data_IF_387864982086
#
_entry.id   IF_387864982086
#
_cell.length_a   1.000
_cell.length_b   1.000
_cell.length_c   1.000
_cell.angle_alpha   90.00
_cell.angle_beta   90.00
_cell.angle_gamma   90.00
#
_symmetry.space_group_name_H-M   'P 1'
#
loop_
_entity.id
_entity.type
_entity.pdbx_description
1 polymer ?
#
# COMPACT_ATOMS: atom_id res chain seq x y z
N UNK A 1 37.78 25.04 -7.80
CA UNK A 1 37.29 23.47 -7.37
C UNK A 1 35.88 23.36 -6.90
N UNK A 2 35.39 22.77 -7.44
CA UNK A 2 33.79 22.30 -7.00
C UNK A 2 34.09 21.34 -6.20
N UNK A 3 33.06 21.76 -5.17
CA UNK A 3 32.73 20.23 -4.35
C UNK A 3 31.87 19.39 -4.89
N UNK A 4 32.60 17.97 -5.29
CA UNK A 4 32.27 16.79 -5.79
C UNK A 4 31.28 16.69 -4.35
N UNK A 5 29.66 17.58 -4.26
CA UNK A 5 28.89 16.80 -3.35
C UNK A 5 28.70 15.06 -3.81
N UNK A 6 28.86 14.69 -2.56
CA UNK A 6 28.54 13.22 -2.41
C UNK A 6 27.35 12.79 -2.37
N UNK A 7 27.26 12.62 -4.37
CA UNK A 7 26.10 11.98 -4.63
C UNK A 7 26.05 10.66 -4.17
N UNK A 8 24.94 9.99 -3.90
CA UNK A 8 24.77 8.43 -3.32
C UNK A 8 24.68 8.20 -4.33
N UNK A 9 25.99 7.37 -4.77
CA UNK A 9 26.21 7.30 -6.41
C UNK A 9 25.14 5.74 -6.81
N UNK A 10 24.04 6.39 -7.75
CA UNK A 10 22.78 5.99 -7.70
C UNK A 10 22.97 4.53 -8.56
N UNK A 11 23.09 3.29 -9.00
CA UNK A 11 23.21 1.94 -9.88
C UNK A 11 22.21 2.56 -10.97
N UNK A 12 22.49 2.97 -12.01
CA UNK A 12 21.26 3.14 -13.05
C UNK A 12 20.87 1.68 -13.79
N UNK A 13 19.97 1.77 -14.49
CA UNK A 13 19.53 1.05 -14.92
C UNK A 13 20.15 0.55 -16.18
N UNK A 14 20.98 1.30 -17.05
CA UNK A 14 22.44 0.98 -17.83
C UNK A 14 23.37 0.09 -17.21
N UNK A 15 23.29 0.48 -15.92
CA UNK A 15 24.55 -0.58 -15.21
C UNK A 15 24.07 -1.76 -15.33
N UNK A 16 23.13 -2.40 -15.32
CA UNK A 16 21.98 -3.38 -14.78
C UNK A 16 22.35 -4.56 -16.43
N UNK A 17 22.61 -5.94 -16.05
CA UNK A 17 21.94 -7.08 -17.06
C UNK A 17 19.85 -6.55 -16.88
N UNK A 18 19.76 -6.16 -17.69
CA UNK A 18 18.29 -6.71 -17.73
C UNK A 18 16.93 -7.84 -18.55
N UNK A 19 18.05 -8.39 -19.04
CA UNK A 19 17.34 -9.98 -18.77
C UNK A 19 17.22 -10.61 -17.34
N UNK A 20 18.35 -10.41 -16.34
CA UNK A 20 18.19 -11.07 -15.20
C UNK A 20 17.22 -10.21 -14.29
N UNK A 21 17.68 -8.98 -14.20
CA UNK A 21 17.08 -7.81 -13.27
C UNK A 21 15.38 -7.43 -13.47
N UNK A 22 14.96 -7.56 -15.10
CA UNK A 22 13.48 -7.98 -14.69
C UNK A 22 12.68 -8.77 -14.13
N UNK A 23 12.98 -10.07 -14.56
CA UNK A 23 12.25 -11.40 -13.85
C UNK A 23 12.52 -11.47 -12.51
N UNK A 24 13.62 -11.08 -12.04
CA UNK A 24 14.35 -11.56 -10.94
C UNK A 24 13.47 -10.19 -9.74
N UNK A 25 13.53 -9.10 -10.16
CA UNK A 25 12.64 -8.04 -9.25
C UNK A 25 10.88 -8.08 -9.64
N UNK A 26 10.79 -8.91 -10.50
CA UNK A 26 9.33 -9.20 -10.55
C UNK A 26 8.80 -9.96 -9.72
N UNK A 27 9.54 -11.39 -9.33
CA UNK A 27 9.29 -12.65 -9.16
C UNK A 27 9.33 -11.81 -7.41
N UNK A 28 10.25 -10.90 -6.83
CA UNK A 28 10.63 -10.11 -5.73
C UNK A 28 9.28 -9.33 -5.58
N UNK A 29 8.91 -8.46 -6.22
CA UNK A 29 8.25 -7.76 -6.31
C UNK A 29 6.85 -8.13 -5.69
N UNK A 30 6.49 -9.67 -6.76
CA UNK A 30 5.24 -10.22 -6.54
C UNK A 30 5.45 -10.88 -5.21
N UNK A 31 6.34 -11.70 -4.35
CA UNK A 31 6.65 -12.00 -3.14
C UNK A 31 5.94 -11.16 -1.91
N UNK A 32 6.82 -10.01 -2.45
CA UNK A 32 6.33 -8.85 -1.28
C UNK A 32 4.86 -8.66 -1.67
N UNK A 33 4.42 -8.22 -2.42
CA UNK A 33 2.65 -8.03 -2.75
C UNK A 33 1.97 -9.09 -2.22
N UNK A 34 2.26 -10.38 -2.12
CA UNK A 34 1.63 -11.26 -1.92
C UNK A 34 1.20 -11.57 -0.44
N UNK A 35 2.52 -11.64 0.22
CA UNK A 35 3.11 -11.41 1.57
C UNK A 35 2.24 -10.13 2.50
N UNK A 36 2.06 -9.45 1.82
CA UNK A 36 1.68 -7.68 2.59
C UNK A 36 0.60 -7.75 2.05
N UNK A 37 0.03 -8.38 1.23
CA UNK A 37 -1.41 -8.07 0.67
C UNK A 37 -2.50 -8.12 1.96
N UNK A 38 -2.39 -8.99 2.98
CA UNK A 38 -3.40 -8.64 4.39
C UNK A 38 -3.50 -7.86 4.84
N UNK A 39 -1.90 -6.58 5.10
CA UNK A 39 -1.72 -5.52 5.69
C UNK A 39 -2.63 -4.46 4.74
N UNK A 40 -2.46 -4.60 3.16
CA UNK A 40 -3.49 -3.59 2.20
C UNK A 40 -5.22 -3.93 2.74
N UNK A 41 -5.28 -4.71 2.84
CA UNK A 41 -6.77 -5.51 2.72
C UNK A 41 -7.54 -4.56 4.17
N UNK A 42 -6.24 -4.24 5.24
CA UNK A 42 -6.50 -4.35 6.77
C UNK A 42 -6.94 -2.87 6.58
N UNK A 43 -5.70 -2.02 5.94
CA UNK A 43 -5.81 -0.89 5.57
C UNK A 43 -6.81 -0.10 5.06
N UNK A 44 -8.08 -0.96 4.02
CA UNK A 44 -8.72 -0.33 3.02
C UNK A 44 -10.00 -0.68 3.71
N UNK A 45 -10.22 -1.40 4.55
CA UNK A 45 -11.44 -1.53 5.10
C UNK A 45 -11.49 -0.82 6.68
N UNK A 46 -10.49 -0.71 7.01
CA UNK A 46 -10.67 0.61 8.52
C UNK A 46 -10.89 2.03 7.26
N UNK A 47 -10.38 2.06 6.53
CA UNK A 47 -10.56 3.35 5.50
C UNK A 47 -11.85 3.73 5.39
N UNK A 48 -12.43 2.57 4.88
CA UNK A 48 -13.86 2.82 4.25
C UNK A 48 -14.78 2.43 5.50
N UNK A 49 -14.75 1.80 6.43
CA UNK A 49 -15.51 2.14 7.88
C UNK A 49 -16.63 2.94 7.90
N UNK A 50 -17.93 3.05 7.57
CA UNK A 50 -17.87 4.53 8.33
C UNK A 50 -19.72 4.50 9.50
N UNK A 51 -19.30 5.25 10.33
CA UNK A 51 -20.15 5.58 11.77
C UNK A 51 -19.31 4.59 13.02
N UNK A 52 -20.02 4.31 14.32
CA UNK A 52 -19.48 3.74 15.30
C UNK A 52 -17.96 2.54 15.00
N UNK A 53 -17.29 2.38 15.89
CA UNK A 53 -15.81 1.74 15.63
C UNK A 53 -16.39 0.45 15.40
N UNK A 54 -16.83 0.02 14.06
CA UNK A 54 -16.62 -1.38 13.46
C UNK A 54 -15.73 -2.24 14.15
N UNK A 55 -14.10 -1.74 14.07
CA UNK A 55 -13.12 -1.81 14.33
C UNK A 55 -12.56 -0.82 15.26
N UNK A 56 -11.75 -1.29 16.51
CA UNK A 56 -11.42 -0.42 17.54
C UNK A 56 -9.50 -0.23 16.99
N UNK A 57 -9.56 -1.74 16.28
CA UNK A 57 -7.80 -0.92 15.39
C UNK A 57 -7.52 -2.01 14.58
N UNK A 58 -6.25 -2.40 14.37
CA UNK A 58 -5.58 -3.04 13.12
C UNK A 58 -6.31 -4.76 13.85
N UNK A 59 -5.66 -4.74 15.24
CA UNK A 59 -5.40 -6.10 15.93
C UNK A 59 -7.11 -7.06 15.83
N UNK A 60 -8.05 -6.17 16.34
CA UNK A 60 -9.40 -5.97 16.66
C UNK A 60 -9.84 -6.70 14.76
N UNK A 61 -9.36 -5.69 13.93
CA UNK A 61 -10.32 -6.23 12.83
C UNK A 61 -9.43 -6.80 12.36
N UNK A 62 -8.18 -7.89 12.29
CA UNK A 62 -7.47 -8.92 12.02
C UNK A 62 -8.03 -10.20 12.30
N UNK A 63 -8.35 -10.30 14.12
CA UNK A 63 -9.15 -11.17 14.67
C UNK A 63 -10.70 -11.14 14.15
N UNK A 64 -11.47 -10.09 13.71
CA UNK A 64 -12.79 -10.51 13.23
C UNK A 64 -12.95 -10.74 12.12
N UNK A 65 -12.10 -10.58 10.88
CA UNK A 65 -12.10 -10.90 9.66
C UNK A 65 -11.86 -12.53 9.63
N UNK A 66 -10.23 -12.73 10.52
CA UNK A 66 -9.96 -14.51 10.83
C UNK A 66 -11.31 -15.40 11.21
N UNK A 67 -12.04 -14.43 12.28
CA UNK A 67 -13.35 -15.16 12.50
C UNK A 67 -14.47 -15.02 11.46
N UNK A 68 -14.36 -14.16 11.05
CA UNK A 68 -16.06 -14.29 10.53
C UNK A 68 -16.22 -14.82 8.87
N UNK A 69 -14.57 -14.40 7.83
CA UNK A 69 -14.28 -14.77 6.59
C UNK A 69 -13.27 -16.04 6.58
N UNK A 70 -12.47 -16.40 7.76
CA UNK A 70 -11.60 -17.16 7.29
C UNK A 70 -10.09 -16.52 6.62
N UNK A 71 -9.35 -17.34 6.83
CA UNK A 71 -7.91 -16.39 5.90
C UNK A 71 -7.98 -16.11 4.87
N UNK A 72 -9.01 -16.89 4.32
CA UNK A 72 -9.12 -16.76 2.45
C UNK A 72 -9.93 -15.02 2.62
N UNK A 73 -10.44 -15.00 3.35
CA UNK A 73 -11.38 -13.30 4.09
C UNK A 73 -9.76 -12.31 3.53
N UNK A 74 -8.88 -12.78 4.50
CA UNK A 74 -7.25 -11.79 4.20
C UNK A 74 -6.70 -11.34 2.56
N UNK A 75 -7.24 -12.45 1.77
CA UNK A 75 -6.61 -12.45 0.74
C UNK A 75 -8.15 -11.58 -0.22
N UNK A 76 -9.01 -11.78 -0.21
CA UNK A 76 -10.28 -11.26 -0.73
C UNK A 76 -9.66 -9.87 -1.63
N UNK A 77 -9.99 -10.29 -3.28
CA UNK A 77 -9.52 -8.94 -4.01
C UNK A 77 -7.81 -9.22 -4.59
N UNK A 78 -6.94 -10.20 -4.26
CA UNK A 78 -5.78 -10.20 -4.48
C UNK A 78 -5.45 -10.74 -5.90
N UNK A 79 -6.34 -11.54 -6.85
CA UNK A 79 -6.54 -11.89 -7.96
C UNK A 79 -6.40 -11.04 -8.76
N UNK A 80 -7.21 -9.82 -8.74
CA UNK A 80 -6.85 -8.54 -9.51
C UNK A 80 -6.12 -7.53 -9.11
N UNK A 81 -5.29 -7.64 -7.61
CA UNK A 81 -4.44 -6.73 -7.18
C UNK A 81 -3.44 -7.12 -7.99
N UNK A 82 -2.96 -8.54 -8.09
CA UNK A 82 -1.68 -9.15 -8.94
C UNK A 82 -1.28 -8.95 -9.99
N UNK A 83 -2.09 -8.66 -10.85
CA UNK A 83 -2.14 -8.07 -12.11
C UNK A 83 -1.77 -6.80 -12.29
N UNK A 84 -1.74 -6.07 -11.24
CA UNK A 84 -0.72 -4.49 -11.48
C UNK A 84 0.59 -5.22 -11.62
N UNK A 85 1.03 -5.94 -10.83
CA UNK A 85 2.44 -6.15 -11.29
C UNK A 85 3.14 -6.05 -12.17
N UNK A 86 2.53 -6.53 -13.30
CA UNK A 86 3.17 -6.29 -14.70
C UNK A 86 2.60 -4.45 -14.90
N UNK A 87 2.65 -3.57 -13.95
CA UNK A 87 2.41 -2.39 -14.62
C UNK A 87 3.55 -1.73 -14.45
N UNK A 88 4.23 -2.57 -13.29
CA UNK A 88 5.73 -1.99 -12.78
C UNK A 88 6.64 -1.46 -14.22
N UNK A 89 7.01 -2.74 -14.68
CA UNK A 89 7.94 -2.59 -15.96
C UNK A 89 6.97 -1.37 -17.18
N UNK A 90 5.77 -1.32 -17.31
CA UNK A 90 5.41 0.25 -17.62
C UNK A 90 6.15 1.29 -17.50
N UNK A 91 5.57 1.60 -15.79
CA UNK A 91 6.69 2.51 -15.30
C UNK A 91 7.27 3.34 -15.94
N UNK A 92 8.30 1.96 -15.31
CA UNK A 92 10.26 2.23 -15.78
C UNK A 92 10.40 2.25 -17.26
N UNK A 93 9.55 1.98 -18.43
CA UNK A 93 10.17 2.32 -19.39
C UNK A 93 9.48 3.34 -20.04
N UNK A 94 8.64 3.86 -19.26
CA UNK A 94 7.74 5.36 -19.63
C UNK A 94 8.56 5.94 -18.85
N UNK A 95 8.89 6.34 -18.17
CA UNK A 95 9.58 7.22 -17.42
C UNK A 95 11.22 7.45 -17.84
N UNK A 96 11.99 6.48 -18.46
CA UNK A 96 13.17 6.93 -19.35
C UNK A 96 12.86 7.54 -20.58
N UNK A 97 11.80 7.13 -20.88
CA UNK A 97 11.23 7.07 -22.60
C UNK A 97 11.20 8.38 -22.35
N UNK A 98 10.28 9.23 -21.53
CA UNK A 98 9.74 10.79 -21.35
C UNK A 98 11.25 11.47 -20.68
N UNK A 99 12.32 10.88 -19.58
CA UNK A 99 13.48 11.72 -19.66
C UNK A 99 14.45 11.55 -20.85
N UNK A 100 14.29 10.64 -21.64
CA UNK A 100 15.13 10.49 -23.05
C UNK A 100 14.63 11.99 -23.46
N UNK A 101 12.92 11.75 -23.91
CA UNK A 101 12.95 13.03 -24.71
C UNK A 101 13.19 14.43 -24.17
N UNK A 102 12.94 14.39 -22.83
CA UNK A 102 13.51 15.40 -21.92
C UNK A 102 14.57 16.38 -22.09
N UNK A 103 15.73 15.36 -22.52
CA UNK A 103 17.08 16.01 -22.68
C UNK A 103 17.28 16.75 -23.73
N UNK A 104 16.68 16.16 -24.37
CA UNK A 104 16.49 17.70 -25.65
C UNK A 104 16.00 18.79 -25.11
N UNK A 105 15.95 18.82 -24.48
CA UNK A 105 14.72 20.54 -24.04
C UNK A 105 16.46 21.11 -23.78
N UNK A 106 16.89 22.50 -23.68
CA UNK A 106 17.56 23.30 -23.26
C UNK A 106 17.70 23.98 -21.81
N UNK A 107 17.75 23.37 -20.65
CA UNK A 107 17.15 24.59 -19.70
C UNK A 107 16.58 23.86 -18.49
N UNK A 108 16.19 22.84 -18.66
CA UNK A 108 15.42 22.22 -17.97
C UNK A 108 16.83 21.50 -16.33
N UNK A 109 16.27 21.51 -15.16
CA UNK A 109 17.15 20.44 -14.06
C UNK A 109 17.01 18.94 -14.22
N UNK A 110 17.64 18.50 -13.56
CA UNK A 110 17.87 17.68 -13.60
C UNK A 110 16.66 17.00 -12.46
N UNK A 111 16.26 17.82 -11.47
CA UNK A 111 15.21 17.57 -10.78
C UNK A 111 13.59 18.02 -11.64
N UNK A 112 14.04 19.02 -12.49
CA UNK A 112 12.66 19.13 -13.32
C UNK A 112 12.01 18.20 -14.30
N UNK A 113 13.09 17.65 -14.79
CA UNK A 113 13.20 16.34 -15.94
C UNK A 113 12.60 15.20 -15.32
N UNK A 114 13.24 14.64 -14.00
CA UNK A 114 12.70 13.83 -13.23
C UNK A 114 11.22 13.87 -12.68
N UNK A 115 10.32 15.23 -12.26
CA UNK A 115 9.86 15.35 -11.96
C UNK A 115 8.72 15.38 -13.05
N UNK A 116 9.19 15.75 -14.23
CA UNK A 116 8.04 15.31 -15.56
C UNK A 116 7.99 14.05 -15.69
N UNK A 117 8.57 13.17 -15.90
CA UNK A 117 8.89 12.21 -16.17
C UNK A 117 8.12 11.44 -15.28
N UNK A 118 8.17 11.26 -13.83
CA UNK A 118 7.62 10.53 -13.25
C UNK A 118 5.97 11.33 -13.08
N UNK A 119 5.42 12.55 -13.19
CA UNK A 119 4.15 12.82 -13.46
C UNK A 119 3.56 12.08 -14.72
N UNK A 120 4.61 12.14 -15.70
CA UNK A 120 3.78 11.32 -16.95
C UNK A 120 3.95 10.05 -17.26
N UNK A 121 4.65 9.08 -16.35
CA UNK A 121 4.23 8.00 -16.03
C UNK A 121 3.47 7.50 -15.25
N UNK A 122 3.17 8.53 -14.23
CA UNK A 122 2.33 7.63 -12.79
C UNK A 122 0.94 8.27 -13.80
N UNK A 123 1.27 9.24 -14.90
CA UNK A 123 -0.76 9.40 -15.55
C UNK A 123 -0.99 8.42 -16.45
N UNK A 124 0.15 7.87 -16.98
CA UNK A 124 -0.10 6.25 -17.99
C UNK A 124 -0.32 5.39 -17.30
N UNK A 125 0.12 4.99 -16.12
CA UNK A 125 0.23 3.96 -15.53
C UNK A 125 -1.59 4.22 -14.15
N UNK A 126 -1.43 5.18 -14.09
CA UNK A 126 -3.24 5.33 -13.02
C UNK A 126 -3.92 4.65 -14.35
N UNK A 127 -3.75 5.08 -15.77
CA UNK A 127 -5.09 4.75 -16.66
C UNK A 127 -5.21 3.21 -16.82
N UNK A 128 -4.03 2.59 -16.62
CA UNK A 128 -4.47 0.99 -16.36
C UNK A 128 -4.52 0.94 -14.81
N UNK A 129 -4.09 1.54 -13.76
CA UNK A 129 -4.62 0.85 -12.95
C UNK A 129 -5.21 0.93 -12.08
N UNK A 130 -6.40 2.07 -12.19
CA UNK A 130 -7.37 3.09 -11.40
C UNK A 130 -8.76 1.92 -11.76
N UNK A 131 -8.74 1.43 -13.15
CA UNK A 131 -9.72 0.22 -13.29
C UNK A 131 -9.71 -1.17 -12.26
N UNK A 132 -8.51 -1.58 -12.60
CA UNK A 132 -8.22 -2.26 -11.60
C UNK A 132 -8.31 -2.36 -10.24
N UNK A 133 -7.97 -0.66 -9.38
CA UNK A 133 -7.95 -0.47 -7.90
C UNK A 133 -9.04 -0.60 -8.09
N UNK A 134 -10.57 -0.25 -8.89
CA UNK A 134 -12.00 0.05 -8.19
C UNK A 134 -12.41 -1.07 -7.73
N UNK A 135 -12.04 -2.17 -8.96
CA UNK A 135 -12.93 -3.46 -9.07
C UNK A 135 -12.01 -3.95 -7.95
N UNK A 136 -10.86 -4.15 -7.36
CA UNK A 136 -10.12 -4.91 -6.61
C UNK A 136 -10.98 -3.99 -4.96
N UNK A 137 -10.77 -2.85 -4.98
CA UNK A 137 -11.62 -2.35 -3.58
C UNK A 137 -12.97 -2.77 -3.16
N UNK A 138 -13.78 -2.97 -4.30
CA UNK A 138 -14.66 -3.23 -4.02
C UNK A 138 -15.15 -5.10 -3.42
N UNK A 139 -14.34 -5.75 -4.49
CA UNK A 139 -13.66 -7.02 -3.86
C UNK A 139 -13.33 -7.35 -2.10
N UNK A 140 -12.64 -6.36 -2.26
CA UNK A 140 -12.02 -6.07 -0.82
C UNK A 140 -13.06 -6.02 0.30
N UNK A 141 -14.01 -5.32 0.37
CA UNK A 141 -15.10 -5.03 0.98
C UNK A 141 -15.90 -6.39 1.22
N UNK A 142 -16.39 -6.64 -0.63
CA UNK A 142 -17.16 -7.26 0.00
C UNK A 142 -17.10 -8.39 0.32
N UNK A 143 -17.66 -8.58 1.72
CA UNK A 143 -17.76 -10.44 2.58
C UNK A 143 -17.92 -11.52 2.17
N UNK A 144 -17.34 -12.75 2.29
CA UNK A 144 -17.48 -13.72 1.57
C UNK A 144 -18.27 -14.70 1.88
N UNK A 145 -18.99 -14.22 2.95
CA UNK A 145 -20.12 -15.48 3.50
C UNK A 145 -21.73 -14.53 3.85
N UNK A 146 -22.56 -15.49 2.55
CA UNK A 146 -24.21 -14.95 2.24
C UNK A 146 -24.56 -15.89 3.01
N UNK A 147 -23.77 -16.34 4.07
CA UNK A 147 -24.86 -17.44 5.34
C UNK A 147 -24.04 -17.28 6.62
N UNK A 148 -25.08 -16.83 7.07
CA UNK A 148 -25.14 -17.03 8.73
C UNK A 148 -26.73 -17.52 9.19
N UNK A 149 -26.54 -18.77 9.05
CA UNK A 149 -28.24 -19.23 10.03
C UNK A 149 -28.11 -18.80 11.34
N UNK A 150 -28.57 -17.93 12.12
CA UNK A 150 -28.72 -17.67 13.69
C UNK A 150 -28.48 -19.18 14.16
N UNK A 151 -27.15 -19.33 15.08
CA UNK A 151 -27.09 -20.36 15.32
C UNK A 151 -28.00 -20.97 16.34
N UNK A 152 -29.28 -21.36 15.84
CA UNK A 152 -30.24 -22.43 16.53
C UNK A 152 -30.02 -23.28 17.21
N UNK A 153 -29.62 -22.82 18.86
CA UNK A 153 -29.20 -24.72 19.62
C UNK A 153 -30.88 -25.20 19.60
N UNK A 154 -29.94 -26.33 18.79
CA UNK A 154 -30.71 -27.99 19.25
C UNK A 154 -31.18 -27.99 20.21
N UNK A 155 -32.62 -28.06 20.68
CA UNK A 155 -32.97 -28.34 22.02
C UNK A 155 -34.48 -28.28 21.88
N UNK A 156 -35.03 -29.69 21.32
CA UNK A 156 -36.59 -30.12 21.56
C UNK A 156 -37.86 -29.68 22.07
N UNK A 157 -38.82 -29.42 20.98
CA UNK A 157 -40.49 -29.12 21.13
C UNK A 157 -40.73 -29.57 22.63
N UNK A 158 -42.02 -28.99 23.24
CA UNK A 158 -42.64 -28.94 23.65
C UNK A 158 -43.72 -27.50 24.01
N UNK A 159 -45.06 -27.16 23.60
CA UNK A 159 -46.04 -27.04 24.25
C UNK A 159 -46.23 -25.86 25.26
N UNK A 160 -46.84 -24.56 25.10
CA UNK A 160 -47.14 -23.39 25.38
C UNK A 160 -48.11 -23.61 26.75
N UNK A 161 -48.73 -22.30 27.82
CA UNK A 161 -48.64 -21.44 27.89
C UNK A 161 -48.00 -20.71 29.41
N UNK A 162 -47.93 -19.55 29.16
CA UNK A 162 -47.58 -18.16 29.99
C UNK A 162 -46.45 -18.22 30.86
N UNK A 163 -45.68 -17.33 31.44
CA UNK A 163 -45.58 -16.32 32.98
C UNK A 163 -44.66 -15.31 32.08
N UNK A 164 -44.92 -14.08 32.82
CA UNK A 164 -43.70 -13.19 32.84
C UNK A 164 -42.69 -13.00 33.69
N UNK A 165 -41.62 -13.17 33.22
CA UNK A 165 -40.53 -13.14 33.97
C UNK A 165 -39.13 -11.87 33.25
N UNK A 166 -38.86 -11.08 34.55
CA UNK A 166 -38.17 -10.16 33.78
C UNK A 166 -36.70 -10.62 34.48
N UNK A 167 -36.20 -10.76 32.95
CA UNK A 167 -34.69 -11.44 33.20
C UNK A 167 -33.52 -10.44 32.36
N UNK A 168 -33.04 -9.92 33.17
CA UNK A 168 -32.06 -8.77 32.62
C UNK A 168 -30.60 -10.06 32.77
N UNK A 169 -30.42 -9.99 31.38
CA UNK A 169 -28.98 -10.47 30.62
C UNK A 169 -28.74 -10.86 29.19
N UNK A 170 -27.70 -10.58 28.14
CA UNK A 170 -27.58 -11.09 27.32
C UNK A 170 -27.19 -9.24 26.14
N UNK A 171 -26.54 -8.74 26.43
CA UNK A 171 -26.59 -7.70 25.41
C UNK A 171 -25.27 -8.06 24.63
N UNK A 172 -24.94 -9.16 24.63
CA UNK A 172 -23.37 -9.81 23.73
C UNK A 172 -23.99 -10.17 22.22
N UNK A 173 -24.73 -10.93 22.39
CA UNK A 173 -25.07 -11.21 21.06
C UNK A 173 -25.67 -9.91 20.25
N UNK A 174 -26.61 -9.70 20.71
CA UNK A 174 -27.36 -8.71 20.30
C UNK A 174 -26.53 -7.50 18.65
N UNK A 175 -25.13 -7.36 20.07
CA UNK A 175 -24.50 -6.57 19.52
C UNK A 175 -23.18 -7.08 18.53
N UNK A 176 -23.17 -8.15 18.75
CA UNK A 176 -22.33 -9.14 17.43
C UNK A 176 -22.88 -9.24 16.31
N UNK A 177 -24.42 -9.19 16.22
CA UNK A 177 -25.50 -9.29 14.96
C UNK A 177 -25.81 -8.10 14.30
N UNK A 178 -25.50 -6.60 15.36
CA UNK A 178 -25.30 -5.66 14.73
C UNK A 178 -24.32 -5.00 14.21
N UNK A 179 -23.41 -5.54 14.64
CA UNK A 179 -21.56 -5.04 14.27
C UNK A 179 -21.55 -6.06 12.62
N UNK A 180 -22.06 -7.34 12.29
CA UNK A 180 -21.98 -7.76 11.50
C UNK A 180 -22.97 -7.50 10.62
N UNK A 181 -23.88 -6.68 10.31
CA UNK A 181 -24.98 -5.78 9.86
C UNK A 181 -23.99 -4.70 9.33
N UNK A 182 -23.08 -4.45 10.04
CA UNK A 182 -23.20 -2.78 10.17
C UNK A 182 -21.46 -3.08 8.92
N UNK A 183 -20.76 -4.44 9.24
CA UNK A 183 -19.58 -5.12 7.86
C UNK A 183 -20.39 -5.07 6.86
N UNK A 184 -21.08 -5.72 6.93
CA UNK A 184 -22.36 -5.90 5.31
C UNK A 184 -22.48 -5.08 5.22
N UNK A 185 -22.94 -3.80 5.28
CA UNK A 185 -22.99 -2.02 5.31
C UNK A 185 -21.83 -1.45 4.36
N UNK A 186 -20.16 -2.20 4.33
CA UNK A 186 -19.71 -1.43 3.56
C UNK A 186 -19.33 -1.28 2.23
N UNK A 187 -20.35 -2.57 1.36
CA UNK A 187 -20.38 -2.58 -0.07
C UNK A 187 -22.11 -2.42 -0.27
N UNK A 188 -22.36 -1.75 -1.43
CA UNK A 188 -23.56 -1.48 -1.73
C UNK A 188 -24.01 -2.70 -2.74
N UNK A 189 -23.26 -3.85 -2.99
CA UNK A 189 -23.29 -5.13 -4.08
C UNK A 189 -23.81 -6.28 -2.88
N UNK A 190 -24.85 -6.78 -3.11
CA UNK A 190 -25.06 -7.87 -2.58
C UNK A 190 -25.18 -9.16 -4.03
N UNK A 191 -24.52 -10.13 -3.74
CA UNK A 191 -23.90 -11.37 -4.24
C UNK A 191 -24.52 -12.53 -4.51
N UNK A 192 -25.04 -13.19 -5.02
CA UNK A 192 -25.63 -14.47 -5.03
C UNK A 192 -25.02 -15.52 -4.64
N UNK A 193 -25.35 -16.64 -3.88
CA UNK A 193 -24.11 -17.56 -3.35
C UNK A 193 -23.33 -18.16 -4.61
N UNK A 194 -23.82 -18.42 -6.21
CA UNK A 194 -22.63 -18.94 -6.83
C UNK A 194 -21.82 -18.00 -6.93
N UNK A 195 -22.20 -16.82 -6.96
CA UNK A 195 -21.14 -15.60 -7.33
C UNK A 195 -20.04 -15.37 -6.16
N UNK A 196 -20.24 -16.04 -4.85
CA UNK A 196 -19.10 -16.08 -3.98
C UNK A 196 -18.12 -17.07 -4.27
N UNK A 197 -18.41 -17.89 -5.01
CA UNK A 197 -17.86 -19.11 -4.80
C UNK A 197 -16.41 -19.50 -5.04
N UNK A 198 -15.79 -18.26 -6.49
CA UNK A 198 -14.51 -18.30 -7.00
C UNK A 198 -14.01 -17.16 -7.42
N UNK A 199 -12.88 -16.53 -6.76
CA UNK A 199 -12.00 -15.02 -6.89
C UNK A 199 -13.08 -14.81 -8.10
N UNK A 200 -12.70 -15.37 -9.29
CA UNK A 200 -13.20 -15.25 -10.83
C UNK A 200 -14.73 -14.91 -11.01
N UNK A 201 -15.51 -15.69 -10.21
CA UNK A 201 -16.92 -15.31 -10.33
C UNK A 201 -16.99 -13.88 -9.67
N UNK A 202 -16.58 -13.76 -8.69
CA UNK A 202 -16.46 -12.67 -7.59
C UNK A 202 -16.56 -11.58 -8.53
N UNK A 203 -14.82 -11.66 -9.16
CA UNK A 203 -15.11 -10.65 -10.11
C UNK A 203 -15.48 -10.20 -11.44
N UNK A 204 -15.83 -11.73 -12.05
CA UNK A 204 -16.86 -11.38 -13.09
C UNK A 204 -18.11 -10.36 -12.72
N UNK A 205 -18.34 -10.88 -11.38
CA UNK A 205 -19.70 -9.89 -11.17
C UNK A 205 -19.82 -9.10 -10.66
N UNK A 206 -18.63 -8.73 -10.08
CA UNK A 206 -18.72 -7.05 -9.63
C UNK A 206 -18.26 -6.41 -10.78
N UNK A 207 -17.36 -6.72 -11.96
CA UNK A 207 -17.27 -5.91 -13.05
C UNK A 207 -18.47 -5.64 -13.26
N UNK A 208 -19.18 -6.60 -13.85
CA UNK A 208 -20.55 -6.79 -14.76
C UNK A 208 -21.63 -5.52 -13.93
N UNK A 209 -21.25 -5.45 -12.09
CA UNK A 209 -22.28 -4.62 -11.36
C UNK A 209 -21.91 -2.94 -12.13
N UNK A 210 -20.27 -3.07 -11.52
CA UNK A 210 -19.63 -1.40 -12.11
C UNK A 210 -20.10 -1.36 -14.00
N UNK A 211 -19.61 -1.99 -14.63
CA UNK A 211 -20.42 -1.76 -16.17
C UNK A 211 -21.84 -1.16 -16.02
N UNK A 212 -22.86 -1.84 -15.76
CA UNK A 212 -24.01 -2.00 -15.81
C UNK A 212 -24.85 -0.70 -15.21
N UNK A 213 -24.16 -0.53 -14.08
CA UNK A 213 -24.57 1.19 -12.88
C UNK A 213 -24.25 1.91 -13.12
N UNK A 214 -23.21 2.18 -13.85
CA UNK A 214 -22.17 2.89 -13.91
C UNK A 214 -21.57 3.25 -15.08
N UNK A 215 -21.56 2.06 -15.50
CA UNK A 215 -20.53 2.19 -17.52
C UNK A 215 -18.93 1.95 -17.42
N UNK A 216 -18.61 2.91 -17.95
CA UNK A 216 -16.97 2.95 -18.53
C UNK A 216 -16.62 3.78 -17.39
N UNK A 217 -17.28 5.14 -17.23
CA UNK A 217 -16.60 5.82 -15.99
C UNK A 217 -16.83 5.29 -14.75
N UNK A 218 -17.69 4.38 -14.43
CA UNK A 218 -17.21 3.88 -13.23
C UNK A 218 -15.86 3.19 -12.43
N UNK A 219 -15.42 2.63 -13.65
CA UNK A 219 -14.04 1.90 -13.68
C UNK A 219 -13.09 3.02 -14.03
N UNK A 220 -13.32 4.19 -13.71
CA UNK A 220 -12.35 5.45 -13.98
C UNK A 220 -12.57 6.28 -12.88
N UNK A 221 -13.91 6.12 -11.95
CA UNK A 221 -14.16 7.03 -10.67
C UNK A 221 -13.04 6.93 -9.43
N UNK A 222 -13.03 8.42 -9.25
CA UNK A 222 -11.71 8.74 -8.44
C UNK A 222 -10.91 8.76 -9.33
N UNK A 223 -9.79 8.94 -10.72
CA UNK A 223 -9.11 9.14 -11.40
C UNK A 223 -8.10 10.25 -11.26
N UNK A 224 -9.32 11.39 -11.37
CA UNK A 224 -8.42 12.24 -10.87
C UNK A 224 -7.83 12.52 -9.10
N UNK A 225 -8.31 11.73 -8.26
CA UNK A 225 -7.34 11.57 -7.06
C UNK A 225 -6.61 11.02 -6.95
N UNK A 226 -6.70 9.89 -8.05
CA UNK A 226 -5.85 8.85 -7.84
C UNK A 226 -4.36 9.62 -8.40
N UNK A 227 -4.40 10.37 -9.23
CA UNK A 227 -3.14 11.52 -9.77
C UNK A 227 -2.55 12.49 -8.54
N UNK A 228 -3.25 13.09 -8.23
CA UNK A 228 -3.26 13.95 -6.63
C UNK A 228 -2.86 12.63 -5.32
N UNK A 229 -3.12 12.02 -5.82
CA UNK A 229 -1.97 11.36 -4.10
C UNK A 229 -1.20 10.56 -4.81
N UNK A 230 -0.94 9.87 -5.76
CA UNK A 230 0.52 9.06 -6.51
C UNK A 230 1.53 10.24 -7.02
N UNK A 231 1.13 11.15 -7.22
CA UNK A 231 2.36 12.01 -7.99
C UNK A 231 2.89 12.90 -6.57
N UNK A 232 1.81 13.54 -5.88
CA UNK A 232 2.38 13.88 -4.98
C UNK A 232 3.49 13.37 -3.60
N UNK A 233 2.45 11.68 -3.40
CA UNK A 233 3.17 10.63 -2.60
C UNK A 233 4.65 10.41 -3.19
N UNK A 234 4.84 10.10 -4.39
CA UNK A 234 5.95 9.56 -4.91
C UNK A 234 7.27 10.87 -4.96
N UNK A 235 6.88 11.85 -5.16
CA UNK A 235 7.51 13.30 -4.87
C UNK A 235 8.14 13.36 -3.56
N UNK A 236 7.46 13.62 -2.40
CA UNK A 236 7.59 13.05 -1.23
C UNK A 236 8.60 11.92 -0.61
N UNK A 237 8.02 10.94 -1.20
CA UNK A 237 8.97 9.97 -0.61
C UNK A 237 9.93 9.91 -1.10
N UNK A 238 10.63 10.19 -2.46
CA UNK A 238 11.52 10.38 -2.90
C UNK A 238 12.67 11.41 -2.14
N UNK A 239 11.67 12.32 -2.10
CA UNK A 239 12.31 14.02 -1.23
C UNK A 239 12.41 13.24 0.35
N UNK A 240 11.87 12.56 1.32
CA UNK A 240 11.69 11.90 2.49
C UNK A 240 13.05 10.92 2.53
N UNK A 241 13.25 10.29 1.63
CA UNK A 241 14.21 9.51 1.40
C UNK A 241 15.84 10.09 1.42
N UNK A 242 16.21 10.38 0.27
CA UNK A 242 17.64 11.50 0.33
C UNK A 242 17.73 12.15 1.48
N UNK A 243 16.66 12.92 2.03
CA UNK A 243 16.65 13.49 3.42
C UNK A 243 17.25 12.34 4.42
N UNK A 244 16.40 11.56 4.57
CA UNK A 244 16.78 10.30 5.99
C UNK A 244 18.06 9.57 5.71
N UNK A 245 18.28 9.39 4.31
CA UNK A 245 19.71 8.72 3.55
C UNK A 245 20.65 9.59 4.57
N UNK A 246 20.75 10.76 4.14
CA UNK A 246 21.49 11.48 4.37
C UNK A 246 21.79 11.85 5.90
N UNK A 247 20.62 11.82 6.76
CA UNK A 247 20.90 12.16 8.03
C UNK A 247 20.99 10.95 8.89
N UNK A 248 20.72 10.06 8.57
CA UNK A 248 21.34 8.71 9.54
C UNK A 248 23.00 8.18 8.72
N UNK A 249 23.12 8.98 7.74
CA UNK A 249 24.53 8.43 7.46
C UNK A 249 25.58 9.32 8.00
N UNK A 250 25.33 10.99 8.16
CA UNK A 250 25.47 11.64 9.27
C UNK A 250 25.68 11.85 10.71
N UNK A 251 24.68 11.21 10.86
CA UNK A 251 24.73 10.90 12.27
C UNK A 251 25.67 9.05 12.74
N UNK A 252 25.86 8.48 11.75
CA UNK A 252 26.05 7.20 12.02
C UNK A 252 27.99 7.94 11.95
N UNK A 253 28.13 8.87 10.95
CA UNK A 253 30.05 8.66 10.96
C UNK A 253 30.02 9.77 12.06
N UNK A 254 29.37 10.40 12.51
CA UNK A 254 29.57 11.43 13.89
C UNK A 254 29.87 10.20 14.79
N UNK A 255 28.76 9.32 15.54
CA UNK A 255 28.57 8.80 16.34
C UNK A 255 30.04 7.43 16.16
N UNK A 256 30.41 7.06 15.03
CA UNK A 256 31.86 6.56 14.70
C UNK A 256 33.34 7.54 14.94
N UNK A 257 32.96 8.06 14.90
CA UNK A 257 34.28 9.15 14.69
C UNK A 257 34.17 9.52 16.50
N UNK A 258 33.24 9.46 16.93
CA UNK A 258 32.86 9.50 18.86
C UNK A 258 33.74 8.06 19.65
N UNK A 259 32.49 7.37 18.85
CA UNK A 259 33.10 6.11 19.61
C UNK A 259 34.62 5.35 19.69
N UNK A 260 35.23 5.72 18.11
CA UNK A 260 36.61 5.20 17.68
C UNK A 260 37.39 6.29 17.93
N UNK A 261 37.47 7.71 18.37
CA UNK A 261 38.00 8.67 18.84
C UNK A 261 38.82 8.19 20.16
N UNK A 262 37.89 7.24 20.86
CA UNK A 262 38.77 6.38 21.94
C UNK A 262 39.43 5.56 21.99
N UNK A 263 39.21 4.70 20.62
CA UNK A 263 40.65 3.38 20.95
C UNK A 263 41.55 3.71 19.38
N UNK A 264 42.33 5.02 19.44
CA UNK A 264 43.34 4.75 18.57
C UNK A 264 44.53 4.20 19.05
N UNK A 265 44.63 2.75 18.55
CA UNK A 265 45.80 2.18 18.08
C UNK A 265 45.68 0.96 16.95
N UNK A 266 45.89 1.58 15.94
CA UNK A 266 46.11 0.24 14.70
C UNK A 266 44.67 0.04 13.90
N UNK A 267 44.34 0.46 13.59
CA UNK A 267 43.60 -0.04 12.53
C UNK A 267 42.84 0.95 11.02
N UNK A 268 43.53 1.20 10.06
CA UNK A 268 42.69 2.29 9.17
C UNK A 268 42.11 1.74 8.78
N UNK A 269 40.40 1.73 9.06
CA UNK A 269 39.40 0.95 8.40
C UNK A 269 38.14 1.98 9.04
N UNK A 270 37.55 2.87 8.89
CA UNK A 270 36.77 3.67 9.32
C UNK A 270 35.58 2.10 9.00
N UNK A 271 35.03 2.00 10.02
CA UNK A 271 33.76 0.94 9.71
C UNK A 271 32.47 1.88 9.23
N UNK A 272 32.53 1.24 7.72
CA UNK A 272 31.76 1.28 6.70
C UNK A 272 30.17 0.81 6.83
N UNK A 273 29.45 1.83 7.83
CA UNK A 273 27.75 0.98 7.94
C UNK A 273 27.19 0.15 6.79
N UNK A 274 26.86 -1.16 6.10
CA UNK A 274 26.68 -1.39 4.47
C UNK A 274 25.70 -0.42 4.44
N UNK A 275 25.78 0.43 2.94
CA UNK A 275 24.63 1.12 2.78
C UNK A 275 23.14 0.70 2.57
N UNK A 276 22.98 -0.78 2.25
CA UNK A 276 22.18 -1.42 2.63
C UNK A 276 21.16 -1.18 4.08
N UNK A 277 21.99 -1.20 5.01
CA UNK A 277 21.31 -0.95 6.54
C UNK A 277 20.93 0.70 6.32
N UNK A 278 21.50 1.97 6.26
CA UNK A 278 21.00 3.23 6.07
C UNK A 278 19.49 3.10 5.31
N UNK A 279 19.40 2.47 4.37
CA UNK A 279 18.56 2.19 3.16
C UNK A 279 17.19 1.62 3.82
N UNK A 280 17.53 0.51 4.65
CA UNK A 280 16.43 -0.36 5.19
C UNK A 280 15.61 0.63 6.33
N UNK A 281 16.56 1.92 7.05
CA UNK A 281 15.45 2.94 7.59
C UNK A 281 15.56 3.94 7.27
N UNK A 282 15.88 4.08 6.18
CA UNK A 282 15.55 5.54 5.88
C UNK A 282 14.35 5.36 4.57
N UNK A 283 13.99 4.21 4.29
CA UNK A 283 13.28 4.16 3.27
C UNK A 283 11.49 3.26 4.09
N UNK A 284 11.25 2.95 4.84
CA UNK A 284 9.96 2.81 6.04
C UNK A 284 9.85 4.38 6.77
N UNK A 285 11.20 4.88 6.99
CA UNK A 285 10.69 6.82 7.60
C UNK A 285 10.18 7.27 6.52
N UNK A 286 10.71 7.54 5.36
CA UNK A 286 10.12 8.04 4.54
C UNK A 286 8.67 7.84 3.87
N UNK A 287 8.86 6.87 3.46
CA UNK A 287 7.41 5.88 3.52
C UNK A 287 6.41 6.71 4.59
N UNK A 288 6.70 6.30 6.08
CA UNK A 288 5.42 6.97 7.05
C UNK A 288 5.30 9.02 7.14
N UNK A 289 6.13 9.15 6.52
CA UNK A 289 6.40 10.37 6.45
C UNK A 289 5.17 11.14 5.20
N UNK A 290 5.59 10.57 3.97
CA UNK A 290 4.81 10.36 2.86
C UNK A 290 3.54 9.93 3.22
N UNK A 291 2.98 9.22 3.49
CA UNK A 291 1.88 8.40 3.96
C UNK A 291 1.18 9.71 5.12
N UNK A 292 1.64 9.84 6.26
CA UNK A 292 1.10 10.36 6.84
C UNK A 292 0.25 11.79 5.94
N UNK A 293 1.42 12.38 5.26
CA UNK A 293 0.53 13.74 4.52
C UNK A 293 -0.40 13.80 3.41
N UNK A 294 -0.33 12.61 3.11
CA UNK A 294 -1.03 12.15 1.40
C UNK A 294 -2.52 11.13 2.41
N UNK A 295 -2.78 10.74 4.08
CA UNK A 295 -3.80 9.94 4.21
C UNK A 295 -5.12 11.17 3.90
N UNK A 296 -5.20 11.96 4.25
CA UNK A 296 -6.50 12.31 4.05
C UNK A 296 -6.82 12.52 2.66
N UNK A 297 -6.30 12.55 1.66
CA UNK A 297 -6.56 12.42 0.15
C UNK A 297 -7.18 11.31 -0.17
N UNK A 298 -6.17 9.77 -0.12
CA UNK A 298 -6.32 8.65 0.00
C UNK A 298 -7.52 7.67 0.59
N UNK A 299 -7.85 8.61 2.11
CA UNK A 299 -9.22 8.33 2.52
C UNK A 299 -10.59 8.83 1.88
N UNK A 300 -10.16 9.89 0.90
CA UNK A 300 -11.27 10.59 0.08
C UNK A 300 -11.10 9.11 -1.22
N UNK A 301 -10.03 9.25 -2.10
CA UNK A 301 -10.21 8.44 -3.17
C UNK A 301 -10.26 7.23 -2.51
N UNK A 302 -10.39 6.35 -1.85
CA UNK A 302 -11.04 4.86 -1.37
C UNK A 302 -12.43 4.92 -1.42
N UNK A 303 -13.24 6.28 -0.73
CA UNK A 303 -14.51 5.80 -0.43
C UNK A 303 -14.84 6.58 -1.75
N UNK A 304 -14.55 7.48 -2.65
CA UNK A 304 -15.06 7.46 -3.90
C UNK A 304 -15.03 6.28 -5.00
N UNK A 305 -13.98 5.72 -5.22
CA UNK A 305 -14.04 4.38 -5.48
C UNK A 305 -14.90 3.25 -4.91
N UNK A 306 -15.38 3.02 -4.20
CA UNK A 306 -16.39 1.99 -3.80
C UNK A 306 -17.21 2.63 -3.42
N UNK A 307 -17.87 4.15 -3.14
CA UNK A 307 -19.05 4.49 -3.26
C UNK A 307 -19.83 4.90 -4.28
N UNK A 308 -19.03 5.08 -5.41
CA UNK A 308 -19.34 5.80 -6.44
C UNK A 308 -19.53 7.10 -6.03
N UNK A 309 -19.15 8.18 -5.37
CA UNK A 309 -19.57 9.34 -4.47
C UNK A 309 -18.38 10.64 -5.24
N UNK A 310 -19.16 11.80 -5.60
CA UNK A 310 -18.12 13.05 -6.18
C UNK A 310 -17.54 13.08 -4.43
N UNK A 311 -16.28 14.23 -4.89
CA UNK A 311 -15.67 14.78 -3.55
C UNK A 311 -16.68 15.39 -2.53
N UNK A 312 -17.07 16.16 -3.10
CA UNK A 312 -18.04 16.96 -2.21
C UNK A 312 -18.66 16.42 -1.62
N UNK A 313 -19.55 15.39 -2.48
CA UNK A 313 -20.41 14.45 -0.65
C UNK A 313 -19.14 13.59 -0.23
N UNK A 314 -18.32 13.02 -0.06
CA UNK A 314 -17.47 12.33 0.25
C UNK A 314 -16.68 13.11 1.42
N UNK A 315 -16.56 14.39 0.95
CA UNK A 315 -15.91 15.38 2.22
C UNK A 315 -17.12 15.85 3.60
N UNK A 316 -18.12 15.60 2.54
CA UNK A 316 -19.17 16.45 3.45
C UNK A 316 -19.63 14.91 4.24
N UNK A 317 -19.85 14.01 3.70
CA UNK A 317 -20.41 12.73 4.16
C UNK A 317 -19.18 12.10 5.90
N UNK A 318 -17.74 12.57 5.51
CA UNK A 318 -16.85 12.86 6.20
C UNK A 318 -16.73 13.70 7.62
N UNK A 319 -17.19 14.45 7.01
CA UNK A 319 -17.05 15.89 8.17
C UNK A 319 -18.20 15.60 9.07
N UNK A 320 -19.29 15.22 8.51
CA UNK A 320 -21.03 14.94 9.43
C UNK A 320 -21.10 14.05 9.99
N UNK A 321 -19.80 12.97 10.20
CA UNK A 321 -20.26 11.56 10.79
C UNK A 321 -18.69 11.57 11.10
N UNK A 322 -17.44 12.11 10.97
CA UNK A 322 -16.78 11.60 11.96
C UNK A 322 -15.97 13.01 12.67
N UNK A 323 -16.38 14.00 12.11
CA UNK A 323 -15.75 15.74 12.61
C UNK A 323 -13.99 15.71 11.89
N UNK A 324 -13.69 16.04 12.80
CA UNK A 324 -11.67 16.29 12.97
C UNK A 324 -10.99 15.21 12.68
N UNK A 325 -11.52 14.28 13.14
CA UNK A 325 -11.04 12.63 13.24
C UNK A 325 -10.43 11.59 11.99
N UNK A 326 -11.41 12.38 11.14
CA UNK A 326 -11.43 11.46 9.49
C UNK A 326 -9.83 11.94 8.81
N UNK A 327 -8.88 12.88 9.19
CA UNK A 327 -7.87 13.05 8.65
C UNK A 327 -7.07 12.26 9.13
N UNK A 328 -7.23 11.92 10.77
CA UNK A 328 -5.93 10.46 10.75
C UNK A 328 -6.91 9.23 10.97
N UNK A 329 -8.05 8.55 9.87
CA UNK A 329 -9.16 7.54 10.07
C UNK A 329 -7.64 6.58 8.71
N UNK A 330 -7.89 5.46 9.59
CA UNK A 330 -6.77 4.48 9.06
C UNK A 330 -5.36 4.73 9.00
N UNK A 331 -5.16 6.08 9.67
CA UNK A 331 -3.91 5.88 9.45
C UNK A 331 -2.74 5.11 10.29
N UNK A 332 -3.12 4.48 11.54
CA UNK A 332 -2.28 3.02 11.87
C UNK A 332 -2.09 2.21 11.49
N UNK A 333 -3.25 1.60 10.73
CA UNK A 333 -2.46 1.03 9.55
C UNK A 333 -1.82 1.17 8.16
N UNK A 334 -2.24 2.73 7.92
CA UNK A 334 -1.14 3.05 6.52
C UNK A 334 0.23 3.40 6.95
N UNK A 335 0.31 3.75 8.28
CA UNK A 335 1.32 4.05 8.69
C UNK A 335 2.35 2.54 8.64
N UNK A 336 1.89 1.48 9.17
CA UNK A 336 2.30 0.09 9.53
C UNK A 336 2.62 -0.23 8.01
N UNK A 337 1.28 -0.69 7.06
CA UNK A 337 1.59 -1.32 5.74
C UNK A 337 2.19 -0.56 4.95
N UNK A 338 2.75 0.68 5.03
CA UNK A 338 3.79 1.51 3.85
C UNK A 338 5.45 1.23 4.72
N UNK A 339 5.31 1.07 6.13
CA UNK A 339 6.57 1.14 6.47
C UNK A 339 7.08 -0.42 6.45
N UNK A 340 6.34 -1.07 6.57
CA UNK A 340 6.73 -3.44 6.29
C UNK A 340 6.76 -3.43 4.99
N UNK A 341 5.92 -2.81 4.10
CA UNK A 341 6.56 -2.57 2.56
C UNK A 341 7.21 -1.80 1.85
N UNK A 342 8.59 -0.62 2.83
CA UNK A 342 9.20 -0.06 2.39
C UNK A 342 10.27 -0.82 2.49
N UNK A 343 10.55 -1.73 3.92
CA UNK A 343 11.05 -2.39 4.56
C UNK A 343 11.66 -3.42 3.54
N UNK A 344 10.34 -4.62 3.39
CA UNK A 344 10.61 -5.55 2.49
C UNK A 344 10.89 -5.75 0.63
N UNK A 345 10.22 -4.08 0.75
CA UNK A 345 10.70 -3.64 -1.24
C UNK A 345 12.19 -3.74 -1.12
N UNK A 346 13.08 -2.39 -0.01
CA UNK A 346 14.52 -2.55 -0.13
C UNK A 346 15.17 -4.14 0.11
N UNK A 347 14.90 -4.20 1.24
CA UNK A 347 15.33 -5.54 1.29
C UNK A 347 15.88 -7.21 0.37
N UNK A 348 14.84 -7.14 -0.63
CA UNK A 348 14.81 -7.50 -2.01
C UNK A 348 15.64 -6.87 -2.94
N UNK A 349 14.73 -5.55 -3.30
CA UNK A 349 15.44 -4.87 -4.19
C UNK A 349 16.65 -4.82 -4.67
N UNK A 350 17.70 -4.03 -3.62
CA UNK A 350 19.12 -3.56 -3.46
C UNK A 350 19.99 -5.33 -3.56
N UNK A 351 19.71 -6.44 -2.44
CA UNK A 351 20.34 -7.35 -3.67
C UNK A 351 20.04 -7.89 -4.99
N UNK A 352 19.17 -8.07 -5.54
CA UNK A 352 18.67 -8.00 -6.78
C UNK A 352 19.47 -7.34 -7.94
N UNK A 353 19.44 -5.81 -7.19
CA UNK A 353 20.49 -4.85 -8.23
C UNK A 353 21.77 -5.28 -7.92
N UNK A 354 22.46 -5.42 -6.99
CA UNK A 354 23.53 -5.75 -6.79
C UNK A 354 24.00 -7.22 -7.54
N UNK A 355 23.22 -8.38 -7.50
CA UNK A 355 23.09 -9.78 -7.91
C UNK A 355 22.82 -9.36 -9.63
N UNK A 356 22.60 -8.40 -10.37
CA UNK A 356 22.28 -8.03 -11.76
C UNK A 356 23.12 -7.15 -12.14
N UNK A 357 24.34 -6.42 -11.38
CA UNK A 357 25.31 -5.61 -12.26
C UNK A 357 26.08 -5.93 -12.26
N UNK A 358 26.55 -5.46 -13.69
CA UNK A 358 27.12 -5.71 -14.73
C UNK A 358 28.63 -6.28 -14.32
N UNK A 359 29.59 -6.83 -14.83
CA UNK A 359 31.12 -6.60 -14.34
C UNK A 359 32.13 -5.89 -14.27
N UNK A 360 31.69 -4.69 -15.05
CA UNK A 360 32.79 -3.64 -15.52
C UNK A 360 32.14 -2.45 -14.82
N UNK A 361 31.24 -2.45 -14.03
CA UNK A 361 30.79 -1.53 -12.78
C UNK A 361 30.74 -2.00 -11.46
N UNK A 362 31.20 -3.09 -11.14
CA UNK A 362 31.44 -3.69 -10.19
C UNK A 362 32.29 -2.94 -9.13
N UNK A 363 33.80 -2.83 -9.81
CA UNK A 363 34.65 -1.99 -8.89
C UNK A 363 34.03 -0.39 -8.55
N UNK A 364 33.18 0.16 -9.13
CA UNK A 364 33.09 1.37 -8.78
C UNK A 364 32.06 1.87 -7.40
N UNK A 365 31.42 0.31 -6.86
CA UNK A 365 30.42 -0.17 -5.90
C UNK A 365 30.57 -0.96 -4.72
N UNK A 366 32.00 -1.77 -4.72
CA UNK A 366 32.83 -2.37 -4.15
C UNK A 366 33.39 -1.62 -2.54
N UNK A 367 33.16 -2.09 -1.63
CA UNK A 367 33.74 -1.22 -0.43
C UNK A 367 35.19 -1.45 -0.35
N UNK A 368 36.91 -1.07 -0.12
CA UNK A 368 37.79 -1.18 0.20
C UNK A 368 38.17 -2.72 0.72
N UNK A 369 37.23 -3.41 2.12
CA UNK A 369 37.30 -4.57 2.28
C UNK A 369 36.57 -5.44 1.29
N UNK A 370 36.41 -5.28 0.05
CA UNK A 370 35.83 -6.14 -1.07
C UNK A 370 34.40 -6.48 -0.45
N UNK A 371 33.62 -6.14 0.01
CA UNK A 371 32.57 -6.25 0.66
C UNK A 371 31.28 -5.59 0.14
N UNK A 372 29.99 -6.27 -0.37
CA UNK A 372 28.91 -5.82 -1.26
C UNK A 372 28.37 -4.79 -0.42
#
# INVERSE_FOLDING_TARGET
MTTKDDEFEVIELSMLDKRKFYPLSGLGSFTVHSMLYPLVLLRIRLQLQEGAHLYTGLAHATSCILREEGFRGLYSGYFVKSAQIISSVFYASTYETVRHMSSGIPGLSQTQRSFIGGGVASMLLQTVLVPVDVISQHLMVLSRNSSISPCSSSATQSIAPSVKLKAKSSGQSVMTDVRLEQVRALSPIRLSASELSTSWARFRAVTSYVAHKHGIRGFYNGYVISLFTFVPSSAMWWGFYDKFCRLIASTVSKLDDTLFASNATNSSGSPLVPRLAIQLIAAPLAGVASAALVNPIDCVRVRMQVGNLSFRETTRILWAKEGIRWFAKGLSARLLQTSVFSFWLILIYEPVKLFCLKNEYRGQFRNPAGEW
#
